data_IF_237962989036
#
_entry.id   IF_237962989036
#
_cell.length_a   1.000
_cell.length_b   1.000
_cell.length_c   1.000
_cell.angle_alpha   90.00
_cell.angle_beta   90.00
_cell.angle_gamma   90.00
#
_symmetry.space_group_name_H-M   'P 1'
#
loop_
_entity.id
_entity.type
_entity.pdbx_description
1 polymer ?
#
# COMPACT_ATOMS: atom_id res chain seq x y z
N UNK A 1 10.59 11.09 -13.02
CA UNK A 1 9.74 10.63 -11.74
C UNK A 1 8.84 8.93 -12.35
N UNK A 2 8.93 8.04 -11.88
CA UNK A 2 7.94 7.14 -11.74
C UNK A 2 7.45 6.57 -11.25
N UNK A 3 6.10 5.83 -11.70
CA UNK A 3 4.61 5.84 -10.83
C UNK A 3 5.12 4.06 -10.60
N UNK A 4 4.14 4.42 -9.04
CA UNK A 4 4.49 2.72 -8.07
C UNK A 4 3.15 3.04 -7.57
N UNK A 5 2.37 1.07 -7.47
CA UNK A 5 1.38 1.49 -6.69
C UNK A 5 2.00 -0.18 -5.77
N UNK A 6 1.42 0.02 -4.11
CA UNK A 6 1.20 -0.70 -3.79
C UNK A 6 0.09 -1.00 -3.13
N UNK A 7 0.20 -2.66 -3.08
CA UNK A 7 -1.00 -3.40 -2.53
C UNK A 7 -1.30 -3.29 -0.91
N UNK A 8 -2.09 -3.01 -0.43
CA UNK A 8 -1.90 -3.05 0.99
C UNK A 8 -3.20 -4.08 1.76
N UNK A 9 -2.93 -5.14 1.75
CA UNK A 9 -3.91 -6.28 1.79
C UNK A 9 -4.58 -5.77 3.86
N UNK A 10 -5.82 -6.41 3.69
CA UNK A 10 -5.58 -6.19 5.33
C UNK A 10 -6.14 -7.21 5.63
N UNK A 11 -6.76 -8.29 5.10
CA UNK A 11 -6.68 -9.81 5.85
C UNK A 11 -5.24 -9.89 6.34
N UNK A 12 -5.15 -10.13 7.54
CA UNK A 12 -4.42 -10.94 8.62
C UNK A 12 -4.02 -12.34 8.93
N UNK A 13 -3.30 -13.08 8.06
CA UNK A 13 -2.80 -14.91 7.72
C UNK A 13 -2.86 -15.66 9.31
N UNK A 14 -2.80 -14.44 10.21
CA UNK A 14 -3.18 -15.23 11.80
C UNK A 14 -4.75 -15.19 11.92
N UNK A 15 -5.40 -14.79 11.58
CA UNK A 15 -6.91 -14.28 11.74
C UNK A 15 -7.57 -12.48 11.99
N UNK A 16 -8.49 -12.47 11.69
CA UNK A 16 -8.81 -11.02 11.37
C UNK A 16 -8.37 -9.65 10.34
N UNK A 17 -8.75 -9.16 10.49
CA UNK A 17 -8.57 -7.83 9.63
C UNK A 17 -7.90 -6.70 10.46
N UNK A 18 -6.95 -6.05 9.61
CA UNK A 18 -6.57 -4.81 9.55
C UNK A 18 -7.74 -3.75 9.96
N UNK A 19 -8.44 -3.09 10.86
CA UNK A 19 -9.05 -2.39 11.19
C UNK A 19 -8.81 -0.89 10.90
N UNK A 20 -9.84 0.01 10.40
CA UNK A 20 -9.85 1.52 10.14
C UNK A 20 -9.35 1.90 10.97
N UNK A 21 -8.91 2.00 12.29
CA UNK A 21 -8.19 2.41 13.03
C UNK A 21 -6.70 2.82 12.97
N UNK A 22 -6.56 1.16 12.76
CA UNK A 22 -5.19 0.26 12.75
C UNK A 22 -4.33 1.27 10.96
N UNK A 23 -5.39 1.32 10.15
CA UNK A 23 -5.23 1.74 8.93
C UNK A 23 -4.86 3.28 8.99
N UNK A 24 -5.99 4.28 9.65
CA UNK A 24 -5.45 5.32 9.76
C UNK A 24 -4.39 6.04 10.42
N UNK A 25 -3.88 4.82 11.61
CA UNK A 25 -2.52 5.11 11.99
C UNK A 25 -1.15 4.76 11.44
N UNK A 26 -1.38 3.98 10.63
CA UNK A 26 -0.63 3.79 9.58
C UNK A 26 -0.40 4.58 8.38
N UNK A 27 -1.58 5.14 8.06
CA UNK A 27 -1.75 5.83 7.28
C UNK A 27 -0.32 7.96 7.17
N UNK A 28 -0.69 7.62 8.80
CA UNK A 28 0.42 8.76 8.98
C UNK A 28 1.42 8.76 8.59
N UNK A 29 2.12 7.51 8.62
CA UNK A 29 3.76 7.06 8.47
C UNK A 29 3.69 7.56 7.10
N UNK A 30 2.93 7.64 6.36
CA UNK A 30 2.68 7.65 4.60
C UNK A 30 2.93 9.00 4.42
N UNK A 31 1.83 9.68 5.40
CA UNK A 31 2.18 11.49 5.01
C UNK A 31 3.08 11.77 5.45
N UNK A 32 3.81 11.41 6.48
CA UNK A 32 5.40 11.71 6.93
C UNK A 32 6.48 11.70 5.66
N UNK A 33 6.17 10.58 4.98
CA UNK A 33 7.37 10.12 3.80
C UNK A 33 6.94 10.90 2.77
N UNK A 34 5.91 11.26 2.02
CA UNK A 34 5.17 11.36 0.63
C UNK A 34 4.40 12.58 1.24
N UNK A 35 4.96 14.16 0.16
CA UNK A 35 3.73 15.12 -0.31
C UNK A 35 2.64 14.70 -0.61
N UNK A 36 2.40 13.84 -1.70
CA UNK A 36 1.56 13.16 -2.59
C UNK A 36 1.63 11.91 -2.67
N UNK A 37 -0.07 11.91 -2.63
CA UNK A 37 -0.04 9.88 -3.37
C UNK A 37 -1.04 10.48 -3.20
N UNK A 38 -2.04 8.97 -4.21
CA UNK A 38 -3.41 8.68 -4.13
C UNK A 38 -3.54 7.59 -3.49
N UNK A 39 -5.15 7.10 -2.46
CA UNK A 39 -5.61 5.94 -2.12
C UNK A 39 -6.44 5.72 -2.01
N UNK A 40 -6.62 4.05 -2.56
CA UNK A 40 -7.98 3.27 -3.27
C UNK A 40 -8.22 2.44 -2.22
N UNK A 41 -9.78 2.07 -2.04
CA UNK A 41 -9.88 1.59 -1.61
C UNK A 41 -10.26 0.09 -2.34
N UNK A 42 -9.92 -0.98 -2.86
CA UNK A 42 -10.01 -2.11 -3.69
C UNK A 42 -10.65 -3.66 -3.04
N UNK A 43 -11.43 -4.32 -3.69
CA UNK A 43 -12.15 -5.47 -3.22
C UNK A 43 -11.09 -6.69 -4.33
N UNK A 44 -10.33 -7.38 -3.75
CA UNK A 44 -9.33 -8.48 -3.80
C UNK A 44 -10.39 -10.06 -3.85
N UNK A 45 -9.85 -11.23 -4.72
CA UNK A 45 -10.39 -12.75 -4.25
C UNK A 45 -9.21 -13.27 -4.90
N UNK A 46 -8.10 -14.28 -3.46
CA UNK A 46 -7.99 -15.02 -3.99
C UNK A 46 -7.65 -16.54 -3.72
N UNK A 47 -8.19 -17.24 -4.51
CA UNK A 47 -8.19 -18.44 -3.74
C UNK A 47 -10.01 -18.51 -3.51
N UNK A 48 -10.62 -17.84 -3.39
CA UNK A 48 -12.15 -17.67 -3.25
C UNK A 48 -12.68 -16.57 -1.82
N UNK A 49 -10.91 -16.45 -1.49
CA UNK A 49 -11.06 -15.71 -0.50
C UNK A 49 -10.74 -14.42 -0.91
N UNK A 50 -11.80 -13.71 -0.14
CA UNK A 50 -11.84 -12.25 -0.62
C UNK A 50 -11.47 -11.48 0.55
N UNK A 51 -10.28 -10.34 0.05
CA UNK A 51 -9.63 -8.95 0.78
C UNK A 51 -10.17 -7.72 0.36
N UNK A 52 -10.54 -7.09 1.22
CA UNK A 52 -10.21 -5.62 1.31
C UNK A 52 -8.97 -5.12 1.13
N UNK A 53 -8.77 -4.13 -0.11
CA UNK A 53 -7.13 -4.13 -0.31
C UNK A 53 -7.16 -2.38 -0.25
N UNK A 54 -5.81 -1.53 0.22
CA UNK A 54 -5.89 0.12 -0.48
C UNK A 54 -4.88 -0.39 -1.27
N UNK A 55 -4.57 0.56 -1.98
CA UNK A 55 -3.75 0.60 -3.18
C UNK A 55 -3.32 1.92 -3.42
N UNK A 56 -2.31 2.36 -2.81
CA UNK A 56 -1.09 3.62 -2.75
C UNK A 56 -0.68 3.53 -3.99
N UNK A 57 -0.85 4.68 -4.77
CA UNK A 57 -0.27 5.46 -5.73
C UNK A 57 0.81 6.41 -5.49
N UNK A 58 1.47 6.62 -5.74
CA UNK A 58 3.01 7.66 -5.33
C UNK A 58 3.65 7.23 -6.82
N UNK A 59 3.90 8.83 -7.12
CA UNK A 59 4.89 9.12 -7.88
C UNK A 59 5.95 9.88 -7.53
N UNK A 60 6.63 9.35 -7.90
CA UNK A 60 8.28 9.58 -6.94
C UNK A 60 9.96 8.78 -7.37
N UNK A 61 10.83 9.63 -7.46
CA UNK A 61 12.26 8.75 -7.55
C UNK A 61 12.71 8.29 -6.11
N UNK A 62 12.03 8.07 -5.34
CA UNK A 62 12.02 7.74 -4.10
C UNK A 62 11.66 6.42 -3.67
N UNK A 63 12.06 5.38 -4.57
CA UNK A 63 11.73 3.54 -4.04
C UNK A 63 12.30 3.36 -2.84
N UNK A 64 13.33 3.52 -2.88
CA UNK A 64 13.69 2.90 -1.28
C UNK A 64 12.78 3.17 -0.13
N UNK A 65 12.30 4.64 -0.05
CA UNK A 65 11.24 4.85 0.92
C UNK A 65 10.03 4.36 1.24
N UNK A 66 9.42 4.00 -0.32
CA UNK A 66 8.29 3.75 -0.86
C UNK A 66 8.36 1.87 -0.35
N UNK A 67 9.55 0.86 -0.69
CA UNK A 67 10.04 -0.44 -0.26
C UNK A 67 9.89 -0.19 1.46
N UNK A 68 10.78 0.44 2.21
CA UNK A 68 10.47 0.79 3.75
C UNK A 68 8.88 0.80 3.90
N UNK A 69 8.40 1.39 4.11
CA UNK A 69 6.96 1.85 4.25
C UNK A 69 5.93 0.20 3.75
N UNK A 70 6.27 -0.07 2.66
CA UNK A 70 5.68 -1.78 2.20
C UNK A 70 6.51 -2.78 3.20
N UNK A 71 7.63 -2.71 3.68
CA UNK A 71 8.65 -3.81 4.92
C UNK A 71 7.57 -3.83 5.90
N UNK A 72 7.25 -2.11 6.52
CA UNK A 72 6.79 -1.35 8.00
C UNK A 72 5.27 -2.06 7.96
N UNK A 73 4.65 -2.12 7.02
CA UNK A 73 3.27 -2.42 6.77
C UNK A 73 2.82 -3.99 6.91
N UNK A 74 4.10 -4.81 6.25
CA UNK A 74 4.41 -6.12 6.61
C UNK A 74 4.83 -6.78 7.83
N UNK A 75 5.55 -5.78 8.22
CA UNK A 75 5.51 -6.18 10.00
C UNK A 75 4.44 -6.11 10.86
N UNK A 76 4.46 -4.95 10.85
CA UNK A 76 3.44 -4.60 11.45
C UNK A 76 2.12 -5.07 11.69
N UNK A 77 1.64 -5.72 10.24
CA UNK A 77 0.32 -6.23 10.07
C UNK A 77 0.65 -7.76 9.68
N UNK A 78 1.43 -8.39 10.22
CA UNK A 78 1.68 -9.99 10.00
C UNK A 78 1.53 -10.29 8.20
N UNK A 79 1.64 -9.57 7.18
CA UNK A 79 1.38 -9.89 6.26
C UNK A 79 2.68 -10.91 5.79
N UNK A 80 2.13 -11.86 4.69
CA UNK A 80 3.25 -12.71 4.14
C UNK A 80 4.08 -11.57 3.14
N UNK A 81 3.29 -10.76 2.40
CA UNK A 81 3.94 -9.86 1.28
C UNK A 81 2.99 -8.65 1.13
N UNK A 82 4.10 -8.09 0.49
CA UNK A 82 3.29 -6.99 0.10
C UNK A 82 3.99 -6.79 -1.21
N UNK A 83 2.83 -6.61 -2.33
CA UNK A 83 3.60 -6.52 -3.62
C UNK A 83 3.52 -4.79 -3.67
N UNK A 84 4.40 -4.33 -4.61
CA UNK A 84 4.90 -3.06 -5.32
C UNK A 84 5.21 -3.39 -6.48
N UNK A 85 4.38 -2.57 -7.99
CA UNK A 85 4.91 -2.56 -9.28
C UNK A 85 5.13 -1.01 -9.56
N UNK A 86 6.01 -0.82 -10.27
CA UNK A 86 5.81 0.13 -11.18
C UNK A 86 5.11 0.13 -12.62
N UNK A 87 4.24 0.91 -12.65
CA UNK A 87 3.61 1.22 -14.02
C UNK A 87 4.30 2.00 -14.83
N UNK A 88 4.06 1.73 -16.36
CA UNK A 88 4.70 1.62 -17.60
C UNK A 88 3.95 3.00 -18.38
N UNK A 89 3.79 4.42 -16.87
CA UNK A 89 3.56 5.53 -17.87
C UNK A 89 3.89 6.41 -17.42
N UNK A 90 3.88 7.87 -18.23
CA UNK A 90 4.55 9.13 -18.31
C UNK A 90 3.98 9.91 -17.14
N UNK A 91 3.79 10.15 -15.90
CA UNK A 91 3.00 10.89 -15.72
C UNK A 91 3.58 12.78 -16.01
N UNK A 92 2.53 13.96 -16.32
CA UNK A 92 2.37 14.64 -16.86
C UNK A 92 1.51 15.58 -16.40
N UNK A 93 1.60 16.96 -14.90
CA UNK A 93 1.33 17.55 -14.89
C UNK A 93 1.29 18.79 -14.97
N UNK A 94 -0.11 18.99 -15.33
CA UNK A 94 -0.88 20.08 -15.71
C UNK A 94 -0.75 21.85 -14.82
#
# INVERSE_FOLDING_TARGET
MKTYQVFLGTNKPAGGTVSTQEWLTFLKQIDAVFTGYTVETASGSWQGIKEKTYILTVITDEIKQLIRIAEDYKMIFNQDSVLIQELPVKPLFV
#
